data_IF_240798165175
#
_entry.id   IF_240798165175
#
_cell.length_a   1.000
_cell.length_b   1.000
_cell.length_c   1.000
_cell.angle_alpha   90.00
_cell.angle_beta   90.00
_cell.angle_gamma   90.00
#
_symmetry.space_group_name_H-M   'P 1'
#
loop_
_entity.id
_entity.type
_entity.pdbx_description
1 polymer ?
#
# COMPACT_ATOMS: atom_id res chain seq x y z
N UNK A 1 -0.53 11.68 -4.68
CA UNK A 1 -0.65 10.66 -3.43
C UNK A 1 -1.59 11.23 -2.65
N UNK A 2 -0.71 12.31 -1.71
CA UNK A 2 -1.68 13.26 -0.43
C UNK A 2 -0.24 13.11 0.43
N UNK A 3 -1.28 13.27 1.90
CA UNK A 3 -0.08 13.58 2.72
C UNK A 3 0.15 12.34 3.37
N UNK A 4 1.09 11.80 4.27
CA UNK A 4 0.95 10.49 5.02
C UNK A 4 0.66 10.47 6.43
N UNK A 5 0.09 9.93 6.43
CA UNK A 5 -0.56 9.61 8.23
C UNK A 5 0.40 8.78 9.32
N UNK A 6 1.12 9.30 9.92
CA UNK A 6 2.23 8.51 10.91
C UNK A 6 1.75 8.36 12.26
N UNK A 7 0.55 9.01 12.96
CA UNK A 7 0.34 8.88 14.09
C UNK A 7 -0.20 7.69 14.55
N UNK A 8 0.29 6.75 15.31
CA UNK A 8 -0.86 5.92 15.75
C UNK A 8 -2.29 5.90 15.85
N UNK A 9 -2.85 7.10 16.44
CA UNK A 9 -4.17 6.73 17.11
C UNK A 9 -4.60 7.13 15.65
N UNK A 10 -4.18 7.62 14.62
CA UNK A 10 -4.92 7.83 13.33
C UNK A 10 -4.79 7.16 11.94
N UNK A 11 -3.96 5.45 12.43
CA UNK A 11 -3.75 4.58 11.65
C UNK A 11 -5.00 3.19 12.41
N UNK A 12 -5.68 2.71 11.92
CA UNK A 12 -6.38 1.91 11.87
C UNK A 12 -5.67 0.82 12.37
N UNK A 13 -4.43 1.00 14.13
CA UNK A 13 -3.69 -0.51 14.07
C UNK A 13 -4.39 0.01 15.80
N UNK A 14 -3.56 -1.72 16.57
CA UNK A 14 -3.95 -1.54 18.05
C UNK A 14 -2.81 -1.79 18.36
N UNK A 15 -1.59 -1.43 17.46
CA UNK A 15 -0.25 -1.66 18.08
C UNK A 15 0.14 -0.27 18.91
N UNK A 16 0.88 -0.54 20.19
CA UNK A 16 1.09 0.44 20.59
C UNK A 16 2.03 1.68 20.11
N UNK A 17 1.89 2.88 20.50
CA UNK A 17 2.73 3.95 19.81
C UNK A 17 4.20 3.98 20.88
N UNK A 18 5.28 4.31 19.98
CA UNK A 18 6.34 4.97 20.61
C UNK A 18 6.17 6.02 21.48
N UNK A 19 6.97 6.96 21.81
CA UNK A 19 7.05 7.79 22.62
C UNK A 19 6.76 9.39 21.87
N UNK A 20 7.02 9.15 20.50
CA UNK A 20 6.59 10.09 19.65
C UNK A 20 5.04 9.81 19.05
N UNK A 21 4.85 8.97 19.25
CA UNK A 21 3.09 8.58 18.73
C UNK A 21 3.25 8.00 17.89
N UNK A 22 3.95 7.90 17.11
CA UNK A 22 4.02 6.53 15.99
C UNK A 22 4.40 5.21 16.34
N UNK A 23 4.14 4.36 15.14
CA UNK A 23 4.26 3.21 15.45
C UNK A 23 5.36 3.26 14.17
N UNK A 24 7.00 3.08 14.43
CA UNK A 24 8.02 3.17 13.70
C UNK A 24 8.73 2.19 14.45
N UNK A 25 9.66 1.39 13.83
CA UNK A 25 10.47 -0.14 13.92
C UNK A 25 10.01 -0.04 15.33
N UNK A 26 8.52 -0.84 15.90
CA UNK A 26 8.11 -0.92 17.41
C UNK A 26 8.19 -2.48 16.89
N UNK A 27 9.27 -2.64 18.16
CA UNK A 27 9.27 -4.56 18.48
C UNK A 27 7.91 -5.24 18.90
N UNK A 28 7.52 -6.33 18.07
CA UNK A 28 5.99 -7.14 18.78
C UNK A 28 6.81 -8.32 18.41
N UNK A 29 5.92 -9.06 19.37
CA UNK A 29 6.34 -10.77 19.36
C UNK A 29 5.54 -11.35 19.03
N UNK A 30 5.23 -12.18 17.56
CA UNK A 30 3.95 -13.39 17.55
C UNK A 30 4.59 -14.37 17.27
N UNK A 31 3.86 -15.15 17.30
CA UNK A 31 3.74 -17.01 17.87
C UNK A 31 5.52 -16.76 18.42
N UNK A 32 6.19 -16.06 19.35
CA UNK A 32 7.32 -16.48 19.72
C UNK A 32 8.64 -15.55 18.87
N UNK A 33 7.79 -14.61 17.42
CA UNK A 33 8.99 -14.17 16.99
C UNK A 33 8.83 -12.57 17.04
N UNK A 34 10.23 -12.29 17.12
CA UNK A 34 10.21 -10.43 17.57
C UNK A 34 10.24 -10.57 16.18
N UNK A 35 9.67 -9.15 15.64
CA UNK A 35 9.45 -8.27 14.43
C UNK A 35 9.39 -7.00 14.77
N UNK A 36 10.18 -5.95 13.91
CA UNK A 36 9.01 -4.61 13.88
C UNK A 36 8.57 -3.99 13.10
N UNK A 37 7.64 -3.48 13.46
CA UNK A 37 6.12 -3.14 13.08
C UNK A 37 6.53 -1.23 12.73
N UNK A 38 6.29 -0.85 11.42
CA UNK A 38 6.35 0.41 11.24
C UNK A 38 4.95 0.52 10.20
N UNK A 39 3.86 1.57 11.13
CA UNK A 39 2.64 1.34 10.64
C UNK A 39 2.26 2.91 9.82
N UNK A 40 1.72 2.99 8.71
CA UNK A 40 1.27 4.54 7.72
C UNK A 40 0.15 3.83 7.65
N UNK A 41 -0.58 5.31 7.23
CA UNK A 41 -1.34 5.12 6.10
C UNK A 41 -1.87 6.55 5.46
N UNK A 42 -1.76 5.94 3.47
CA UNK A 42 -2.27 6.79 2.63
C UNK A 42 -3.60 6.87 2.25
N UNK A 43 -5.17 6.75 3.53
CA UNK A 43 -6.20 6.71 3.09
C UNK A 43 -6.69 5.29 3.32
N UNK A 44 -5.91 4.00 3.92
CA UNK A 44 -5.78 2.67 4.39
C UNK A 44 -4.63 2.18 5.03
N UNK A 45 -4.70 1.54 6.07
CA UNK A 45 -3.90 1.13 7.10
C UNK A 45 -2.97 0.13 6.18
N UNK A 46 -1.64 0.65 6.35
CA UNK A 46 -0.73 -0.40 6.05
C UNK A 46 0.49 -0.75 6.80
N UNK A 47 0.74 -1.97 7.37
CA UNK A 47 2.10 -2.16 8.35
C UNK A 47 2.94 -3.48 7.33
N UNK A 48 4.00 -2.92 7.43
CA UNK A 48 5.28 -3.71 7.11
C UNK A 48 5.89 -4.15 8.02
N UNK A 49 6.00 -5.29 8.40
CA UNK A 49 7.14 -5.82 8.92
C UNK A 49 8.28 -6.85 8.44
N UNK A 50 9.32 -6.14 9.30
CA UNK A 50 11.36 -6.46 8.23
C UNK A 50 11.84 -7.87 9.51
N UNK A 51 11.73 -8.57 8.54
CA UNK A 51 12.80 -9.61 9.13
C UNK A 51 14.14 -9.00 8.88
N UNK A 52 14.85 -9.12 9.82
CA UNK A 52 16.34 -9.21 9.61
C UNK A 52 16.99 -9.37 8.56
N UNK A 53 18.09 -9.38 8.32
CA UNK A 53 18.91 -10.26 6.70
C UNK A 53 18.95 -11.64 7.35
N UNK A 54 18.84 -12.57 8.18
CA UNK A 54 19.31 -13.33 8.55
C UNK A 54 18.04 -14.01 9.21
N UNK A 55 16.82 -13.45 9.11
CA UNK A 55 15.78 -14.20 9.54
C UNK A 55 15.18 -14.70 8.83
N UNK A 56 15.01 -15.83 9.18
CA UNK A 56 14.06 -16.77 8.20
C UNK A 56 12.51 -17.20 8.55
N UNK A 57 12.04 -15.33 8.35
CA UNK A 57 11.07 -15.26 8.36
C UNK A 57 10.11 -15.33 6.87
N UNK A 58 9.17 -16.73 6.94
CA UNK A 58 8.50 -17.40 5.77
C UNK A 58 7.30 -15.96 5.26
N UNK A 59 7.25 -15.60 4.23
CA UNK A 59 6.47 -14.60 4.25
C UNK A 59 5.05 -15.20 4.18
N UNK A 60 5.30 -16.22 3.33
CA UNK A 60 4.11 -16.62 3.47
C UNK A 60 3.01 -17.58 4.88
N UNK A 61 4.30 -17.88 5.81
CA UNK A 61 3.44 -18.15 6.89
C UNK A 61 3.21 -16.87 8.17
N UNK A 62 3.96 -16.09 7.75
CA UNK A 62 3.76 -15.26 8.59
C UNK A 62 2.77 -13.78 8.40
N UNK A 63 2.42 -13.80 7.50
CA UNK A 63 1.74 -12.37 6.62
C UNK A 63 0.09 -12.89 7.56
N UNK A 64 -0.15 -13.80 7.25
CA UNK A 64 -1.88 -14.00 8.07
C UNK A 64 -1.95 -13.95 9.06
N UNK A 65 -0.79 -14.25 10.27
CA UNK A 65 -0.87 -13.80 11.36
C UNK A 65 -0.32 -12.50 11.75
N UNK A 66 0.39 -11.81 10.84
CA UNK A 66 0.39 -10.18 10.53
C UNK A 66 -1.15 -9.34 10.74
N UNK A 67 -1.90 -9.48 9.27
CA UNK A 67 -2.78 -9.80 9.32
C UNK A 67 -4.41 -9.87 10.33
N UNK A 68 -4.05 -10.10 11.35
CA UNK A 68 -5.07 -10.28 12.37
C UNK A 68 -5.77 -9.13 13.21
N UNK A 69 -7.15 -9.39 13.13
CA UNK A 69 -7.84 -8.49 13.75
C UNK A 69 -7.92 -8.09 14.87
N UNK A 70 -7.13 -8.87 15.54
CA UNK A 70 -6.41 -8.63 16.84
C UNK A 70 -5.57 -7.07 17.04
N UNK A 71 -4.46 -7.24 16.15
CA UNK A 71 -3.95 -5.66 16.08
C UNK A 71 -4.26 -4.94 14.73
N UNK A 72 -4.74 -5.28 13.66
CA UNK A 72 -5.73 -4.42 12.82
C UNK A 72 -7.08 -4.80 12.55
N UNK A 73 -7.93 -3.49 12.72
CA UNK A 73 -9.26 -3.64 13.64
C UNK A 73 -10.17 -4.16 11.78
N UNK A 74 -9.79 -3.31 11.24
CA UNK A 74 -10.08 -3.27 9.28
C UNK A 74 -9.00 -4.34 8.90
N UNK A 75 -7.91 -4.97 9.08
CA UNK A 75 -7.17 -5.69 8.43
C UNK A 75 -6.12 -4.75 8.01
N UNK A 76 -4.78 -5.57 7.71
CA UNK A 76 -4.08 -4.60 6.99
C UNK A 76 -3.12 -4.95 6.29
N UNK A 77 -2.42 -4.46 4.94
CA UNK A 77 -2.23 -5.06 4.07
C UNK A 77 -0.79 -5.40 4.75
N UNK A 78 -0.05 -6.70 4.92
CA UNK A 78 1.42 -7.30 5.25
C UNK A 78 2.10 -7.13 4.24
N UNK A 79 3.19 -6.52 3.88
CA UNK A 79 4.40 -5.95 3.30
C UNK A 79 5.82 -6.61 3.83
N UNK A 80 6.55 -7.37 3.00
CA UNK A 80 7.82 -7.82 3.31
C UNK A 80 8.55 -7.86 2.08
N UNK A 81 9.67 -7.48 2.48
CA UNK A 81 10.36 -6.52 1.62
C UNK A 81 12.00 -6.54 2.23
N UNK A 82 12.81 -6.40 0.94
CA UNK A 82 14.13 -6.98 1.02
C UNK A 82 15.07 -5.23 0.29
N UNK A 83 15.32 -4.41 1.02
CA UNK A 83 15.72 -3.35 0.84
C UNK A 83 17.45 -4.05 -0.08
N UNK A 84 17.78 -3.80 -0.98
CA UNK A 84 18.76 -4.29 -2.06
C UNK A 84 20.19 -2.90 -1.70
N UNK A 85 19.50 -1.61 -1.88
CA UNK A 85 20.59 -0.60 -1.35
C UNK A 85 19.47 0.72 -1.52
N UNK A 86 20.55 2.00 -0.72
CA UNK A 86 19.56 3.06 -0.64
C UNK A 86 18.80 3.78 -1.44
N UNK A 87 19.48 3.28 -2.63
CA UNK A 87 19.02 3.65 -4.22
C UNK A 87 18.39 3.08 -5.29
N UNK A 88 17.62 2.09 -4.70
CA UNK A 88 17.62 1.00 -5.60
C UNK A 88 16.59 -0.23 -4.47
N UNK A 89 15.23 -0.34 -5.09
CA UNK A 89 14.49 -1.10 -4.60
C UNK A 89 13.75 -2.08 -5.51
N UNK A 90 13.74 -3.05 -4.65
CA UNK A 90 13.29 -4.33 -5.56
C UNK A 90 12.02 -5.14 -4.60
N UNK A 91 10.84 -5.53 -5.27
CA UNK A 91 9.33 -5.91 -4.43
C UNK A 91 9.24 -7.08 -5.10
N UNK A 92 8.84 -7.81 -3.84
CA UNK A 92 8.26 -9.01 -4.38
C UNK A 92 6.68 -9.11 -3.81
N UNK A 93 5.95 -9.04 -4.91
CA UNK A 93 4.08 -9.21 -4.46
C UNK A 93 3.61 -10.41 -3.86
N UNK A 94 2.90 -10.66 -3.24
CA UNK A 94 1.86 -11.85 -3.14
C UNK A 94 0.24 -11.90 -3.98
N UNK A 95 0.42 -10.91 -3.97
CA UNK A 95 -0.63 -10.17 -4.73
C UNK A 95 -0.59 -9.28 -5.64
N UNK A 96 -1.82 -8.36 -6.30
CA UNK A 96 -2.63 -7.83 -7.62
C UNK A 96 -1.48 -6.70 -7.17
N UNK A 97 -0.66 -5.89 -7.68
CA UNK A 97 -0.20 -4.73 -7.91
C UNK A 97 -1.55 -3.61 -7.71
N UNK A 98 -1.19 -2.36 -6.58
CA UNK A 98 -1.97 -1.44 -6.44
C UNK A 98 -1.05 -0.06 -5.81
N UNK A 99 -1.23 0.80 -6.67
CA UNK A 99 -0.08 1.83 -6.94
C UNK A 99 0.07 2.24 -5.33
N UNK A 100 -1.15 2.57 -4.58
CA UNK A 100 -1.09 2.57 -3.62
C UNK A 100 -0.25 1.96 -2.45
N UNK A 101 0.34 0.67 -2.79
CA UNK A 101 0.71 -0.02 -2.16
C UNK A 101 2.22 -0.04 -2.30
N UNK A 102 3.13 1.09 -3.57
CA UNK A 102 4.39 1.15 -3.84
C UNK A 102 4.44 2.25 -3.14
N UNK A 103 3.86 3.37 -2.80
CA UNK A 103 4.27 4.40 -1.76
C UNK A 103 4.15 4.15 -0.72
N UNK A 104 3.50 3.38 0.43
CA UNK A 104 3.11 3.17 1.38
C UNK A 104 4.56 2.56 1.61
N UNK A 105 4.54 1.58 0.96
CA UNK A 105 6.22 0.51 1.18
C UNK A 105 6.98 1.58 1.16
N UNK A 106 7.34 2.31 -0.14
CA UNK A 106 8.48 3.08 0.02
C UNK A 106 8.59 4.51 0.91
N UNK A 107 7.57 4.75 1.33
CA UNK A 107 7.47 6.00 2.63
C UNK A 107 8.06 5.06 4.02
N UNK A 108 7.28 4.01 4.28
CA UNK A 108 7.82 3.43 5.61
C UNK A 108 9.83 2.73 5.71
N UNK A 109 10.14 2.58 4.69
CA UNK A 109 11.62 2.41 4.29
C UNK A 109 12.46 3.96 4.42
N UNK A 110 12.06 4.87 3.77
CA UNK A 110 12.12 5.89 3.86
C UNK A 110 12.22 6.75 5.28
N UNK A 111 10.95 6.38 6.16
CA UNK A 111 11.12 6.86 7.48
C UNK A 111 11.98 5.95 8.42
N UNK A 112 12.27 4.83 8.52
CA UNK A 112 13.15 4.13 8.96
C UNK A 112 14.67 4.24 8.46
N UNK A 113 14.98 5.51 7.45
CA UNK A 113 16.21 5.70 7.11
C UNK A 113 17.17 5.04 6.16
N UNK A 114 16.53 3.89 5.38
CA UNK A 114 16.57 2.97 4.53
C UNK A 114 17.01 3.43 3.34
N UNK A 115 16.35 4.57 2.72
CA UNK A 115 15.81 5.07 1.79
C UNK A 115 16.96 6.29 1.44
N UNK A 116 16.92 6.73 0.57
CA UNK A 116 17.33 8.26 0.06
C UNK A 116 15.86 8.64 -0.34
N UNK A 117 15.90 10.12 -0.33
CA UNK A 117 14.78 11.39 -0.72
C UNK A 117 13.89 10.56 -1.94
N UNK A 118 14.27 10.58 -3.21
CA UNK A 118 13.95 9.95 -4.67
C UNK A 118 14.75 8.63 -4.70
N UNK A 119 13.71 7.50 -4.79
CA UNK A 119 14.20 6.20 -5.18
C UNK A 119 13.56 5.38 -6.47
N UNK A 120 13.96 5.28 -7.30
CA UNK A 120 13.60 4.25 -8.36
C UNK A 120 13.08 3.61 -7.66
N UNK A 121 11.53 2.87 -8.03
CA UNK A 121 10.82 1.31 -7.51
C UNK A 121 11.21 0.68 -9.11
N UNK A 122 12.00 -0.71 -8.74
CA UNK A 122 11.93 -1.03 -10.24
C UNK A 122 11.45 -2.68 -10.01
N UNK A 123 10.99 -3.53 -10.39
CA UNK A 123 10.04 -4.81 -10.25
C UNK A 123 10.82 -5.59 -10.89
N UNK A 124 11.02 -7.16 -10.82
CA UNK A 124 11.91 -8.06 -10.89
C UNK A 124 11.52 -8.59 -12.51
N UNK A 125 10.17 -8.10 -12.87
CA UNK A 125 9.58 -8.53 -14.33
C UNK A 125 9.75 -7.23 -15.16
N UNK A 126 10.57 -7.88 -16.44
CA UNK A 126 10.85 -6.71 -17.48
C UNK A 126 9.65 -6.72 -18.21
N UNK A 127 8.42 -6.62 -18.69
CA UNK A 127 7.61 -5.48 -18.96
C UNK A 127 6.93 -4.48 -17.88
N UNK A 128 7.44 -4.37 -16.90
CA UNK A 128 7.52 -3.34 -15.48
C UNK A 128 8.14 -2.51 -16.14
N UNK A 129 7.28 -1.18 -15.41
CA UNK A 129 8.15 0.50 -16.06
C UNK A 129 8.44 1.12 -14.65
N UNK A 130 9.41 1.40 -14.38
CA UNK A 130 9.55 1.85 -13.02
C UNK A 130 9.24 3.12 -12.68
N UNK A 131 8.47 3.40 -11.48
CA UNK A 131 7.85 4.32 -10.89
C UNK A 131 8.95 5.25 -9.68
N UNK A 132 8.73 6.69 -9.74
CA UNK A 132 9.42 7.36 -8.57
C UNK A 132 8.81 7.76 -7.87
N UNK A 133 9.02 7.80 -6.37
CA UNK A 133 8.57 7.82 -5.18
C UNK A 133 9.60 9.31 -4.78
N UNK A 134 8.47 10.20 -4.01
CA UNK A 134 9.20 11.27 -3.37
C UNK A 134 8.02 11.45 -1.97
N UNK A 135 9.04 12.12 -1.11
CA UNK A 135 7.95 12.64 0.11
C UNK A 135 8.51 14.18 0.13
N UNK A 136 7.66 15.11 -0.18
CA UNK A 136 8.37 16.70 -0.54
C UNK A 136 8.32 17.28 0.93
N UNK A 137 9.26 17.87 1.88
CA UNK A 137 8.66 18.36 2.74
C UNK A 137 7.81 19.72 2.86
N UNK A 138 8.02 19.95 1.57
CA UNK A 138 7.74 21.99 1.35
C UNK A 138 6.07 21.86 1.89
N UNK A 139 5.09 20.62 1.25
CA UNK A 139 3.91 20.36 2.00
C UNK A 139 3.51 19.54 2.09
N UNK A 140 4.64 18.31 3.02
CA UNK A 140 3.88 17.18 3.40
C UNK A 140 3.22 15.96 2.57
N UNK A 141 3.36 16.14 1.02
CA UNK A 141 3.19 15.24 0.33
C UNK A 141 3.94 14.41 -0.70
N UNK A 142 3.45 13.09 -0.40
CA UNK A 142 3.54 12.08 -1.31
C UNK A 142 3.72 11.82 -2.59
N UNK A 143 4.66 12.39 -3.83
CA UNK A 143 4.33 11.95 -5.09
C UNK A 143 4.85 10.57 -5.51
N UNK A 144 4.13 10.36 -6.64
CA UNK A 144 3.92 8.91 -7.21
C UNK A 144 4.03 9.51 -8.67
N UNK A 145 5.34 8.80 -9.36
CA UNK A 145 5.87 9.45 -10.49
C UNK A 145 6.33 8.32 -11.56
N UNK A 146 4.92 8.28 -12.66
CA UNK A 146 5.46 6.87 -13.87
C UNK A 146 4.79 7.29 -14.82
N UNK A 147 4.75 6.41 -16.02
CA UNK A 147 4.08 5.71 -17.36
C UNK A 147 2.41 5.36 -16.89
N UNK A 148 1.54 6.39 -17.22
CA UNK A 148 0.18 5.28 -17.79
C UNK A 148 -0.05 5.63 -19.20
N UNK A 149 -1.03 4.14 -19.41
CA UNK A 149 -1.48 4.13 -21.01
C UNK A 149 -2.56 3.56 -20.67
N UNK A 150 -3.71 4.18 -21.58
CA UNK A 150 -5.17 3.85 -21.89
C UNK A 150 -4.93 2.43 -22.56
N UNK A 151 -5.89 2.18 -21.97
CA UNK A 151 -6.05 0.63 -22.16
C UNK A 151 -7.56 0.29 -23.25
N UNK A 152 -8.33 1.13 -22.95
CA UNK A 152 -9.71 0.85 -23.26
C UNK A 152 -10.39 2.24 -23.04
N UNK A 153 -11.69 2.56 -24.04
CA UNK A 153 -12.59 3.53 -23.88
C UNK A 153 -13.63 2.52 -24.07
N UNK A 154 -14.54 2.75 -23.88
CA UNK A 154 -15.77 2.00 -24.08
C UNK A 154 -16.99 2.72 -23.20
N UNK A 155 -18.11 2.42 -23.54
CA UNK A 155 -19.61 2.69 -22.49
C UNK A 155 -19.77 1.96 -22.03
N UNK A 156 -20.31 2.39 -20.47
CA UNK A 156 -21.05 1.23 -19.53
C UNK A 156 -22.23 1.45 -19.32
N UNK A 157 -23.30 0.65 -19.25
CA UNK A 157 -24.67 0.72 -19.04
C UNK A 157 -25.21 0.96 -17.67
N UNK A 158 -25.52 1.62 -16.97
CA UNK A 158 -25.80 1.54 -15.40
C UNK A 158 -27.02 1.43 -15.73
N UNK A 159 -27.86 0.18 -14.83
CA UNK A 159 -28.95 0.34 -14.20
C UNK A 159 -29.04 0.46 -12.74
N UNK A 160 -29.74 1.50 -12.71
CA UNK A 160 -29.97 2.11 -11.25
C UNK A 160 -31.21 0.98 -10.47
N UNK A 161 -30.77 -0.15 -9.74
CA UNK A 161 -31.20 -1.06 -9.20
C UNK A 161 -31.88 -0.05 -8.15
N UNK A 162 -33.37 0.26 -8.35
CA UNK A 162 -34.06 0.86 -6.84
C UNK A 162 -35.61 0.54 -6.90
N UNK A 163 -36.00 -0.57 -7.25
CA UNK A 163 -37.21 -0.80 -7.93
C UNK A 163 -37.35 -2.63 -7.52
N UNK A 164 -38.49 -3.29 -7.02
CA UNK A 164 -39.12 -4.34 -7.47
C UNK A 164 -38.85 -5.41 -8.64
N UNK A 165 -38.61 -6.32 -8.97
CA UNK A 165 -38.11 -6.49 -10.38
C UNK A 165 -39.62 -6.69 -11.46
N UNK A 166 -40.89 -6.55 -11.00
CA UNK A 166 -41.76 -6.39 -11.89
C UNK A 166 -42.16 -5.52 -12.71
N UNK A 167 -41.45 -4.28 -12.61
CA UNK A 167 -41.53 -2.65 -13.52
C UNK A 167 -40.61 -1.98 -13.97
N UNK A 168 -40.31 -2.87 -14.81
CA UNK A 168 -38.61 -2.80 -15.36
C UNK A 168 -39.26 -1.55 -16.57
N UNK A 169 -40.02 -0.24 -16.89
CA UNK A 169 -40.26 0.42 -17.65
C UNK A 169 -38.58 1.46 -17.62
N UNK A 170 -37.73 1.84 -19.17
CA UNK A 170 -36.71 1.89 -19.37
C UNK A 170 -36.22 3.16 -19.46
N UNK A 171 -36.73 3.91 -17.98
CA UNK A 171 -36.92 5.12 -17.70
C UNK A 171 -35.98 5.50 -16.62
N UNK A 172 -34.35 4.92 -17.18
CA UNK A 172 -33.32 5.33 -15.34
C UNK A 172 -31.85 5.01 -16.55
N UNK A 173 -31.72 4.56 -17.68
CA UNK A 173 -30.38 4.27 -18.30
C UNK A 173 -29.37 5.67 -18.10
N UNK A 174 -28.33 4.92 -17.28
CA UNK A 174 -27.34 6.65 -17.15
C UNK A 174 -25.87 5.75 -17.61
N UNK A 175 -25.99 5.95 -19.30
CA UNK A 175 -24.34 5.55 -20.17
C UNK A 175 -22.95 6.64 -19.50
N UNK A 176 -22.11 5.74 -19.01
CA UNK A 176 -21.29 6.46 -19.02
C UNK A 176 -20.09 6.39 -19.79
N UNK A 177 -19.51 7.51 -20.55
CA UNK A 177 -18.25 6.89 -20.93
C UNK A 177 -17.05 6.61 -19.97
N UNK A 178 -16.49 5.95 -20.11
CA UNK A 178 -15.38 5.38 -19.56
C UNK A 178 -13.83 5.60 -19.99
N UNK A 179 -13.15 6.20 -19.87
CA UNK A 179 -11.88 5.86 -20.17
C UNK A 179 -11.36 4.87 -18.76
N UNK A 180 -10.27 3.91 -19.35
CA UNK A 180 -9.74 3.05 -18.41
C UNK A 180 -8.38 3.16 -18.53
N UNK A 181 -7.34 3.69 -17.46
CA UNK A 181 -5.84 4.21 -17.64
C UNK A 181 -5.52 2.62 -16.97
N UNK A 182 -4.47 2.37 -17.09
CA UNK A 182 -3.90 1.76 -16.04
C UNK A 182 -2.41 2.22 -15.82
N UNK A 183 -1.36 2.38 -14.58
CA UNK A 183 0.09 2.82 -14.75
C UNK A 183 0.37 1.49 -15.11
N UNK A 184 1.64 1.72 -16.13
CA UNK A 184 1.80 0.80 -16.81
C UNK A 184 2.69 -0.08 -15.99
N UNK A 185 2.29 -0.43 -14.81
CA UNK A 185 3.22 -1.60 -13.95
C UNK A 185 4.15 -2.81 -14.40
#
# INVERSE_FOLDING_TARGET
MGEPILKASDVPTRLFPNNDQSVLKSIREVDGVSWDATCVSMGNPHCATFGNKDSQLNPVIISPKCEHREMFPTRTNTEFVQVFSKSHLKMREQHLPVAQRHVQWWLQQFLRGELEEIVPLIYPEATRRPLEIEWRAADNHVYMTGPAEAVFYGSAFLCCYGGPPETLEDDGMIILDILIVTWSL
#
